data_IF_035961493172
#
_entry.id   IF_035961493172
#
_cell.length_a   1.000
_cell.length_b   1.000
_cell.length_c   1.000
_cell.angle_alpha   90.00
_cell.angle_beta   90.00
_cell.angle_gamma   90.00
#
_symmetry.space_group_name_H-M   'P 1'
#
loop_
_entity.id
_entity.type
_entity.pdbx_description
1 polymer ?
#
# COMPACT_ATOMS: atom_id res chain seq x y z
N UNK A 1 -5.92 2.88 9.73
CA UNK A 1 -5.70 1.31 8.67
C UNK A 1 -4.67 0.36 8.72
N UNK A 2 -3.48 0.87 9.29
CA UNK A 2 -2.40 0.38 9.79
C UNK A 2 -3.34 -0.93 11.30
N UNK A 3 -3.78 -0.06 12.47
CA UNK A 3 -4.06 -0.45 13.59
C UNK A 3 -5.18 -1.72 13.18
N UNK A 4 -5.77 -1.33 12.29
CA UNK A 4 -7.12 -2.67 12.06
C UNK A 4 -6.59 -3.75 11.41
N UNK A 5 -5.57 -3.51 11.07
CA UNK A 5 -4.69 -4.92 10.32
C UNK A 5 -3.88 -5.64 11.44
N UNK A 6 -3.62 -4.78 12.50
CA UNK A 6 -3.51 -5.54 14.15
C UNK A 6 -1.68 -4.95 13.71
N UNK A 7 -1.08 -3.94 13.09
CA UNK A 7 0.20 -3.07 12.51
C UNK A 7 -0.35 -1.74 13.46
N UNK A 8 0.63 -2.01 15.01
CA UNK A 8 0.12 -0.88 15.88
C UNK A 8 1.47 -0.39 16.11
N UNK A 9 2.51 -0.82 15.52
CA UNK A 9 3.88 0.14 15.84
C UNK A 9 4.57 0.33 14.29
N UNK A 10 3.87 1.60 14.17
CA UNK A 10 4.19 2.59 12.77
C UNK A 10 4.80 3.61 13.19
N UNK A 11 5.87 4.80 12.18
CA UNK A 11 5.76 6.29 12.35
C UNK A 11 5.88 6.44 10.55
N UNK A 12 4.96 7.89 11.10
CA UNK A 12 4.99 8.52 9.73
C UNK A 12 6.16 9.46 10.11
N UNK A 13 7.26 9.38 9.04
CA UNK A 13 8.11 10.38 9.01
C UNK A 13 7.81 11.47 8.21
N UNK A 14 8.39 12.65 8.54
CA UNK A 14 7.41 13.72 7.72
C UNK A 14 8.88 14.55 7.48
N UNK A 15 8.73 15.55 6.39
CA UNK A 15 9.40 16.49 5.63
C UNK A 15 9.18 18.03 4.73
N UNK A 16 9.73 18.84 4.86
CA UNK A 16 9.23 19.48 3.78
C UNK A 16 10.51 20.06 2.64
N UNK A 17 9.76 19.73 1.19
CA UNK A 17 10.68 20.37 0.20
C UNK A 17 11.45 21.53 0.41
N UNK A 18 10.39 22.35 0.78
CA UNK A 18 11.24 23.87 1.26
C UNK A 18 12.35 23.80 2.01
N UNK A 19 12.20 23.19 3.10
CA UNK A 19 13.41 23.44 3.84
C UNK A 19 14.74 22.52 3.51
N UNK A 20 14.80 21.53 2.48
CA UNK A 20 16.03 20.97 2.30
C UNK A 20 16.30 22.01 0.81
N UNK A 21 15.56 22.47 -0.20
CA UNK A 21 15.82 23.07 -0.74
C UNK A 21 16.49 24.69 -0.56
N UNK A 22 15.63 25.55 0.65
CA UNK A 22 16.05 26.28 1.49
C UNK A 22 17.52 26.09 1.46
N UNK A 23 17.95 25.03 2.63
CA UNK A 23 19.18 24.86 3.24
C UNK A 23 20.03 24.86 1.72
N UNK A 24 20.10 23.78 0.89
CA UNK A 24 20.93 23.79 -0.15
C UNK A 24 20.83 25.37 -1.01
N UNK A 25 20.10 26.05 -0.92
CA UNK A 25 20.34 27.08 -1.44
C UNK A 25 21.35 28.12 -0.77
N UNK A 26 21.42 28.19 0.71
CA UNK A 26 22.09 28.83 1.64
C UNK A 26 23.86 28.40 1.39
N UNK A 27 23.36 27.19 0.90
CA UNK A 27 24.83 26.18 0.29
C UNK A 27 25.26 27.17 -1.15
N UNK A 28 24.54 27.74 -2.03
CA UNK A 28 24.81 27.76 -3.34
C UNK A 28 24.27 26.59 -4.48
N UNK A 29 24.00 25.76 -4.12
CA UNK A 29 23.18 24.22 -4.41
C UNK A 29 22.15 24.40 -5.08
N UNK A 30 21.83 25.11 -5.75
CA UNK A 30 20.29 25.44 -5.62
C UNK A 30 20.31 24.46 -7.44
N UNK A 31 20.73 24.31 -7.75
CA UNK A 31 20.89 24.15 -9.06
C UNK A 31 21.20 22.58 -8.73
N UNK A 32 21.95 22.24 -7.69
CA UNK A 32 22.17 20.90 -7.78
C UNK A 32 21.31 20.25 -6.69
N UNK A 33 19.88 20.74 -6.11
CA UNK A 33 19.15 20.09 -4.99
C UNK A 33 18.32 19.00 -5.66
N UNK A 34 18.08 18.55 -6.34
CA UNK A 34 17.66 17.54 -7.11
C UNK A 34 18.55 16.15 -7.05
N UNK A 35 19.90 15.99 -7.09
CA UNK A 35 21.16 15.24 -7.52
C UNK A 35 21.18 15.22 -5.95
N UNK A 36 21.12 15.59 -5.25
CA UNK A 36 21.58 15.80 -3.81
C UNK A 36 20.57 15.17 -3.35
N UNK A 37 19.31 15.67 -3.15
CA UNK A 37 17.88 15.11 -2.90
C UNK A 37 17.79 13.41 -3.15
N UNK A 38 18.45 13.01 -4.79
CA UNK A 38 18.36 11.42 -4.41
C UNK A 38 19.60 10.85 -4.38
N UNK A 39 20.50 11.82 -3.74
CA UNK A 39 21.53 11.07 -3.25
C UNK A 39 21.16 10.55 -1.33
N UNK A 40 20.92 11.82 -1.02
CA UNK A 40 20.38 11.54 0.38
C UNK A 40 19.44 10.56 0.78
N UNK A 41 18.59 9.93 -0.40
CA UNK A 41 17.88 9.35 -0.13
C UNK A 41 18.34 8.32 -0.43
N UNK A 42 19.00 7.82 -0.29
CA UNK A 42 19.73 6.68 -0.53
C UNK A 42 20.52 6.28 0.93
N UNK A 43 20.61 7.04 2.02
CA UNK A 43 21.33 7.18 2.92
C UNK A 43 21.32 5.70 3.94
N UNK A 44 20.30 5.18 3.82
CA UNK A 44 19.52 3.90 4.91
C UNK A 44 20.16 2.86 3.73
N UNK A 45 20.35 2.90 2.98
CA UNK A 45 20.45 1.94 2.15
C UNK A 45 22.22 1.79 2.02
N UNK A 46 22.88 2.81 2.06
CA UNK A 46 24.42 2.11 1.36
C UNK A 46 25.26 3.15 2.65
N UNK A 47 24.72 4.15 3.14
CA UNK A 47 25.16 4.45 4.67
C UNK A 47 26.02 6.15 4.50
N UNK A 48 26.44 6.87 5.27
CA UNK A 48 27.10 8.02 5.17
C UNK A 48 28.35 8.39 4.51
N UNK A 49 29.21 6.94 4.50
CA UNK A 49 30.50 7.85 3.93
C UNK A 49 30.34 7.17 2.34
N UNK A 50 29.31 6.39 1.83
CA UNK A 50 28.85 6.25 0.40
C UNK A 50 28.17 7.70 -0.29
N UNK A 51 27.00 7.85 0.66
CA UNK A 51 26.48 8.97 0.18
C UNK A 51 27.59 10.26 0.05
N UNK A 52 28.36 10.35 1.12
CA UNK A 52 29.21 11.66 0.89
C UNK A 52 30.20 11.45 -0.20
N UNK A 53 30.77 10.43 -0.56
CA UNK A 53 31.35 10.08 -1.86
C UNK A 53 30.88 10.64 -2.81
N UNK A 54 29.76 9.89 -3.34
CA UNK A 54 28.40 10.27 -4.31
C UNK A 54 28.26 12.00 -4.26
N UNK A 55 28.44 12.99 -3.34
CA UNK A 55 28.25 14.18 -3.01
C UNK A 55 29.64 14.73 -3.84
N UNK A 56 30.51 14.00 -3.75
CA UNK A 56 31.87 14.79 -3.82
C UNK A 56 31.89 14.60 -5.25
N UNK A 57 31.91 13.19 -5.98
CA UNK A 57 32.31 12.99 -7.16
C UNK A 57 31.30 13.03 -8.26
N UNK A 58 30.25 12.53 -8.06
CA UNK A 58 28.93 12.52 -8.69
C UNK A 58 28.05 13.82 -8.77
N UNK A 59 28.10 14.32 -7.51
CA UNK A 59 27.15 15.92 -7.29
C UNK A 59 28.58 17.34 -7.72
N UNK A 60 29.58 16.89 -7.66
CA UNK A 60 30.73 17.71 -7.67
C UNK A 60 30.60 19.08 -6.62
N UNK A 61 30.60 18.68 -5.45
CA UNK A 61 30.02 19.31 -4.03
C UNK A 61 31.80 19.09 -3.68
N UNK A 62 32.27 20.29 -2.72
CA UNK A 62 33.42 20.75 -1.74
C UNK A 62 33.09 19.46 -0.35
N UNK A 63 34.62 19.86 0.09
CA UNK A 63 34.21 18.54 1.65
C UNK A 63 33.07 19.32 2.25
N UNK A 64 33.73 20.73 2.43
CA UNK A 64 32.86 21.31 3.37
C UNK A 64 31.61 21.14 2.89
N UNK A 65 30.44 21.37 1.98
CA UNK A 65 29.01 21.16 1.14
C UNK A 65 28.62 20.05 1.71
N UNK A 66 29.62 18.81 1.33
CA UNK A 66 29.14 17.28 1.69
C UNK A 66 28.86 17.40 3.51
N UNK A 67 30.00 17.71 3.78
CA UNK A 67 29.56 17.90 5.42
C UNK A 67 29.24 18.51 6.46
N UNK A 68 28.44 19.65 5.59
CA UNK A 68 27.45 20.10 6.16
C UNK A 68 25.96 19.79 5.86
N UNK A 69 25.64 19.36 4.39
CA UNK A 69 24.37 18.25 4.32
C UNK A 69 24.77 17.55 4.97
N UNK A 70 25.22 16.64 5.36
CA UNK A 70 25.00 15.38 6.77
C UNK A 70 25.50 15.42 7.63
N UNK A 71 25.88 16.56 8.08
CA UNK A 71 25.51 17.31 9.75
C UNK A 71 23.60 17.81 9.37
N UNK A 72 23.09 18.33 9.01
CA UNK A 72 21.97 18.48 8.71
C UNK A 72 20.89 17.68 8.51
N UNK A 73 20.86 16.49 7.58
CA UNK A 73 20.39 15.87 7.79
C UNK A 73 20.63 14.68 8.80
N UNK A 74 21.31 14.39 9.67
CA UNK A 74 21.58 14.26 10.52
C UNK A 74 20.74 14.80 12.27
N UNK A 75 20.72 15.62 11.98
CA UNK A 75 19.77 16.45 12.86
C UNK A 75 18.20 15.53 13.45
N UNK A 76 18.50 14.92 14.81
CA UNK A 76 17.46 14.11 14.88
C UNK A 76 17.02 14.79 16.48
N UNK A 77 16.05 13.59 16.59
CA UNK A 77 15.36 14.10 18.43
C UNK A 77 14.20 14.01 18.22
N UNK A 78 13.64 14.43 19.71
CA UNK A 78 12.02 14.99 19.62
C UNK A 78 11.75 15.25 18.42
N UNK A 79 10.29 15.63 17.66
CA UNK A 79 9.75 16.78 16.84
C UNK A 79 10.22 18.28 17.64
N UNK A 80 9.94 18.24 18.75
CA UNK A 80 10.32 19.87 19.00
C UNK A 80 11.92 20.17 19.00
N UNK A 81 12.95 19.17 19.21
CA UNK A 81 14.23 19.45 19.32
C UNK A 81 14.68 19.28 17.84
N UNK A 82 14.12 19.03 17.02
CA UNK A 82 14.29 18.25 15.74
C UNK A 82 13.65 20.29 14.95
N UNK A 83 12.75 20.95 15.07
CA UNK A 83 11.72 22.09 15.16
C UNK A 83 13.50 22.70 15.39
N UNK A 84 13.49 22.62 16.32
CA UNK A 84 13.75 24.24 17.49
C UNK A 84 15.68 24.15 16.83
N UNK A 85 16.29 23.00 16.37
CA UNK A 85 17.97 23.03 15.36
C UNK A 85 17.75 24.04 14.09
N UNK A 86 16.40 23.40 13.86
CA UNK A 86 16.30 24.05 12.45
C UNK A 86 16.11 25.74 12.39
N UNK A 87 15.28 26.42 13.31
CA UNK A 87 15.49 27.68 13.78
C UNK A 87 16.66 28.83 14.12
N UNK A 88 17.53 27.61 14.13
CA UNK A 88 18.83 28.30 13.90
C UNK A 88 19.46 28.41 12.38
N UNK A 89 18.27 28.21 11.41
CA UNK A 89 18.81 28.40 10.08
C UNK A 89 17.94 29.25 9.51
N UNK A 90 17.22 30.26 10.19
CA UNK A 90 15.94 31.42 10.09
C UNK A 90 16.66 32.50 9.55
N UNK A 91 15.90 32.93 8.97
CA UNK A 91 16.20 34.70 8.39
C UNK A 91 17.48 34.43 7.26
N UNK A 92 17.83 33.76 6.96
CA UNK A 92 19.29 32.90 5.94
C UNK A 92 18.45 32.68 4.47
N UNK A 93 17.51 32.24 4.29
CA UNK A 93 17.06 32.12 3.21
C UNK A 93 14.92 32.26 3.26
N UNK A 94 14.18 33.03 2.24
CA UNK A 94 13.10 32.67 2.28
C UNK A 94 11.84 31.75 2.38
N UNK A 95 12.72 30.74 1.48
CA UNK A 95 12.42 29.21 1.13
C UNK A 95 12.23 28.46 2.57
N UNK A 96 13.23 28.65 3.11
CA UNK A 96 13.59 27.41 3.94
C UNK A 96 12.73 28.32 5.26
N UNK A 97 12.96 29.70 5.42
CA UNK A 97 11.57 30.19 6.47
C UNK A 97 10.29 29.32 6.59
N UNK A 98 9.97 29.71 4.96
CA UNK A 98 8.59 29.49 4.46
C UNK A 98 8.51 27.96 4.44
N UNK A 99 9.07 26.93 4.64
CA UNK A 99 9.43 25.37 4.68
C UNK A 99 9.28 25.08 5.75
N UNK A 100 9.72 25.59 6.82
CA UNK A 100 9.77 25.63 8.31
C UNK A 100 8.66 25.86 9.30
N UNK A 101 8.04 26.98 8.55
CA UNK A 101 6.83 27.70 9.28
C UNK A 101 5.73 26.44 8.73
N UNK A 102 5.46 25.96 7.45
CA UNK A 102 5.02 24.78 6.81
C UNK A 102 5.08 23.75 7.73
N UNK A 103 5.85 23.34 8.26
CA UNK A 103 6.34 22.16 9.01
C UNK A 103 6.13 22.19 10.16
N UNK A 104 6.35 23.20 10.98
CA UNK A 104 5.69 23.60 12.25
C UNK A 104 4.05 23.38 12.17
N UNK A 105 3.52 24.29 11.35
CA UNK A 105 1.92 24.04 11.02
C UNK A 105 1.29 22.77 10.80
N UNK A 106 2.08 22.15 10.48
CA UNK A 106 1.99 20.65 10.14
C UNK A 106 2.02 19.49 11.53
N UNK A 107 3.29 19.59 11.88
CA UNK A 107 3.22 18.94 13.24
C UNK A 107 2.48 19.15 14.66
N UNK A 108 2.35 21.12 14.41
CA UNK A 108 1.24 21.45 15.52
C UNK A 108 -0.12 20.41 15.32
N UNK A 109 -0.71 20.22 13.75
CA UNK A 109 -2.32 20.21 13.46
C UNK A 109 -1.93 18.59 13.53
N UNK A 110 -0.70 17.86 13.17
CA UNK A 110 -0.91 16.54 13.86
C UNK A 110 -1.49 15.96 15.44
N UNK A 111 -0.75 16.94 16.01
CA UNK A 111 -0.97 16.64 17.72
C UNK A 111 -2.27 17.44 17.59
N UNK A 112 -2.98 18.49 17.33
CA UNK A 112 -4.24 18.98 17.31
C UNK A 112 -5.56 17.70 17.12
N UNK A 113 -4.80 17.20 15.63
CA UNK A 113 -5.54 16.01 15.44
C UNK A 113 -5.91 14.95 16.11
N UNK A 114 -4.92 14.77 17.26
CA UNK A 114 -4.97 13.32 18.68
C UNK A 114 -3.90 12.41 17.69
N UNK A 115 -3.19 12.56 16.97
CA UNK A 115 -1.80 11.54 16.05
C UNK A 115 -0.90 11.73 17.48
N UNK A 116 -0.85 10.62 18.24
CA UNK A 116 0.38 10.47 19.31
C UNK A 116 1.80 10.61 18.47
N UNK A 117 3.00 11.36 18.72
CA UNK A 117 4.03 11.97 19.08
C UNK A 117 4.97 10.55 19.17
N UNK A 118 4.45 9.50 19.17
CA UNK A 118 5.21 7.83 18.86
C UNK A 118 4.53 7.64 17.25
N UNK A 119 3.77 8.44 16.81
CA UNK A 119 3.27 7.57 15.62
C UNK A 119 4.06 8.62 14.16
N UNK A 120 4.18 10.19 14.63
CA UNK A 120 5.21 10.41 13.50
C UNK A 120 6.59 11.55 14.05
N UNK A 121 7.36 11.10 13.05
CA UNK A 121 8.63 12.15 13.73
C UNK A 121 9.06 13.19 12.41
N UNK A 122 9.46 14.43 12.64
CA UNK A 122 10.37 14.74 11.78
C UNK A 122 11.72 14.59 11.24
N UNK A 123 11.97 14.32 10.05
CA UNK A 123 13.27 13.55 9.96
C UNK A 123 13.36 14.15 8.23
N UNK A 124 15.02 14.81 8.26
CA UNK A 124 15.01 15.56 7.14
C UNK A 124 16.06 14.63 6.17
N UNK A 125 16.24 13.46 6.44
CA UNK A 125 16.68 12.52 5.61
C UNK A 125 15.57 11.69 4.19
N UNK A 126 14.21 11.95 4.22
CA UNK A 126 13.31 12.25 3.69
C UNK A 126 13.04 13.56 2.52
N UNK A 127 14.26 13.07 2.09
CA UNK A 127 14.06 13.80 0.73
C UNK A 127 13.65 13.49 -1.03
N UNK A 128 12.92 11.42 -0.80
CA UNK A 128 12.50 11.25 -1.40
C UNK A 128 10.74 12.14 -1.96
N UNK A 129 10.64 11.83 -2.74
CA UNK A 129 9.48 12.06 -3.45
C UNK A 129 9.79 12.51 -5.28
N UNK A 130 8.22 12.11 -6.02
CA UNK A 130 8.33 12.52 -7.08
C UNK A 130 8.95 14.36 -7.33
N UNK A 131 9.73 14.27 -8.90
CA UNK A 131 9.87 15.61 -8.64
C UNK A 131 9.17 17.04 -8.56
N UNK A 132 7.75 16.60 -8.31
CA UNK A 132 6.72 17.48 -8.84
C UNK A 132 6.36 17.65 -6.94
N UNK A 133 6.94 17.03 -5.94
CA UNK A 133 6.23 17.28 -4.64
C UNK A 133 7.24 19.16 -4.27
N UNK A 134 6.35 19.93 -3.80
CA UNK A 134 6.68 21.78 -4.04
C UNK A 134 6.41 21.40 -2.03
N UNK A 135 6.10 20.96 -1.87
CA UNK A 135 6.09 21.20 0.27
C UNK A 135 5.94 19.94 1.48
N UNK A 136 5.31 19.40 1.72
CA UNK A 136 4.79 18.85 2.70
C UNK A 136 5.63 17.40 2.20
N UNK A 137 6.30 16.68 2.35
CA UNK A 137 6.25 14.49 1.83
C UNK A 137 6.48 14.25 3.74
N UNK A 138 5.93 12.50 3.00
CA UNK A 138 5.94 11.90 4.14
C UNK A 138 5.73 10.50 3.81
N UNK A 139 6.26 9.58 4.73
CA UNK A 139 6.34 8.49 4.85
C UNK A 139 6.44 7.44 5.98
N UNK A 140 5.75 6.41 5.09
CA UNK A 140 5.10 5.61 6.59
C UNK A 140 6.43 4.04 7.04
N UNK A 141 6.82 3.91 8.14
CA UNK A 141 7.53 2.65 7.95
C UNK A 141 6.68 2.05 8.74
N UNK A 142 6.91 0.88 9.35
CA UNK A 142 7.02 -0.57 10.30
C UNK A 142 7.99 -0.69 10.85
N UNK A 143 7.47 -0.35 12.52
CA UNK A 143 8.90 0.04 13.47
C UNK A 143 9.42 -1.55 13.60
N UNK A 144 8.34 -2.65 13.69
CA UNK A 144 8.91 -4.03 13.93
C UNK A 144 9.28 -4.54 13.00
N UNK A 145 8.93 -4.06 11.41
CA UNK A 145 9.67 -4.49 10.23
C UNK A 145 10.62 -3.81 9.55
N UNK A 146 11.24 -2.86 9.84
CA UNK A 146 12.50 -1.88 8.94
C UNK A 146 12.86 -2.31 7.91
N UNK A 147 13.11 -3.30 7.63
CA UNK A 147 13.21 -4.04 6.69
C UNK A 147 12.35 -4.05 5.07
N UNK A 148 11.47 -4.03 5.72
CA UNK A 148 9.79 -3.45 4.40
C UNK A 148 10.29 -2.75 3.94
N UNK A 149 11.38 -1.71 4.75
CA UNK A 149 10.95 -0.02 4.38
C UNK A 149 9.28 0.95 4.12
N UNK A 150 9.73 1.85 3.23
CA UNK A 150 8.85 2.82 2.83
C UNK A 150 7.24 1.76 3.07
N UNK A 151 6.27 1.68 3.66
CA UNK A 151 4.94 0.86 2.89
C UNK A 151 3.62 1.81 2.55
N UNK A 152 3.60 2.90 3.08
CA UNK A 152 2.94 4.42 2.50
C UNK A 152 3.57 5.67 2.72
N UNK A 153 3.85 6.38 1.31
CA UNK A 153 4.54 7.49 1.55
C UNK A 153 3.62 8.98 0.60
N UNK A 154 3.93 10.19 0.47
CA UNK A 154 2.86 11.06 -0.55
C UNK A 154 3.37 12.37 0.10
N UNK A 155 2.89 13.57 -0.71
CA UNK A 155 3.17 14.90 -0.40
C UNK A 155 2.06 16.08 -1.27
N UNK A 156 2.39 16.85 -0.67
CA UNK A 156 1.75 18.28 -0.99
C UNK A 156 2.40 18.70 -2.66
N UNK A 157 1.56 18.63 -3.70
CA UNK A 157 2.21 19.46 -4.95
C UNK A 157 1.40 20.49 -5.39
N UNK A 158 1.86 21.36 -5.79
CA UNK A 158 1.18 22.83 -6.31
C UNK A 158 0.91 23.16 -7.86
N UNK A 159 2.15 22.32 -8.62
CA UNK A 159 2.18 22.79 -9.76
C UNK A 159 1.95 21.35 -11.02
N UNK A 160 0.80 20.54 -10.66
CA UNK A 160 0.76 19.12 -11.04
C UNK A 160 -0.07 19.25 -11.86
N UNK A 161 -0.97 20.36 -11.75
CA UNK A 161 -2.26 20.25 -12.30
C UNK A 161 -1.95 21.21 -14.07
N UNK A 162 -0.71 22.08 -13.84
CA UNK A 162 -0.33 22.90 -15.05
C UNK A 162 0.40 22.08 -16.22
N UNK A 163 0.54 20.97 -16.32
CA UNK A 163 0.67 20.15 -17.17
C UNK A 163 -1.01 20.01 -18.22
N UNK A 164 -2.10 19.75 -17.31
CA UNK A 164 -3.18 19.80 -18.02
C UNK A 164 -4.13 21.38 -18.44
N UNK A 165 -3.74 22.15 -17.21
CA UNK A 165 -4.68 23.39 -16.95
C UNK A 165 -3.57 24.94 -16.61
N UNK A 166 -4.00 25.85 -16.82
CA UNK A 166 -3.69 26.94 -16.57
C UNK A 166 -3.83 27.38 -15.33
N UNK A 167 -4.74 26.62 -14.50
CA UNK A 167 -5.39 26.87 -12.98
C UNK A 167 -4.14 26.22 -11.86
N UNK A 168 -4.18 26.69 -11.12
CA UNK A 168 -3.43 26.63 -10.25
C UNK A 168 -3.86 25.50 -9.22
N UNK A 169 -3.63 24.29 -9.17
CA UNK A 169 -4.40 22.98 -8.54
C UNK A 169 -3.24 23.21 -7.14
N UNK A 170 -3.34 23.14 -6.25
CA UNK A 170 -2.77 22.88 -5.38
C UNK A 170 -3.35 20.97 -5.02
N UNK A 171 -2.53 20.34 -4.42
CA UNK A 171 -2.84 19.09 -4.02
C UNK A 171 -1.93 18.12 -3.45
N UNK A 172 -3.12 17.65 -1.93
CA UNK A 172 -1.82 16.27 -1.16
C UNK A 172 -2.21 15.08 -1.81
N UNK A 173 -1.19 14.02 -2.29
CA UNK A 173 -1.48 13.08 -2.72
C UNK A 173 -1.10 11.84 -1.22
N UNK A 174 -1.82 10.29 -1.43
CA UNK A 174 -0.93 9.35 -0.50
C UNK A 174 -1.15 8.20 -2.03
N UNK A 175 -0.02 7.67 -1.61
CA UNK A 175 0.08 6.01 -2.34
C UNK A 175 0.60 5.07 -1.43
N UNK A 176 -0.30 3.89 -1.02
CA UNK A 176 -0.25 2.52 -0.45
C UNK A 176 0.38 1.88 -1.05
N UNK A 177 1.59 0.91 -1.04
CA UNK A 177 1.99 0.22 -1.35
C UNK A 177 1.12 -1.60 -1.38
N UNK A 178 -0.02 -1.34 -1.77
CA UNK A 178 -0.62 -2.98 -1.65
C UNK A 178 -0.07 -3.99 -1.60
N UNK A 179 0.38 -4.54 -2.52
CA UNK A 179 1.02 -5.50 -3.30
C UNK A 179 1.98 -5.57 -2.64
N UNK A 180 2.95 -4.84 -2.61
CA UNK A 180 3.99 -4.63 -1.93
C UNK A 180 3.80 -4.93 -0.33
N UNK A 181 2.81 -4.63 0.35
CA UNK A 181 2.16 -4.80 1.98
C UNK A 181 2.34 -6.21 2.22
N UNK A 182 1.47 -6.80 0.92
CA UNK A 182 0.36 -7.89 1.26
C UNK A 182 1.43 -9.40 0.93
N UNK A 183 2.42 -9.06 0.12
CA UNK A 183 3.71 -9.78 -0.24
C UNK A 183 4.75 -10.38 0.90
N UNK A 184 5.03 -8.93 1.21
CA UNK A 184 5.98 -9.03 2.71
C UNK A 184 5.74 -9.43 4.09
N UNK A 185 3.75 -9.13 4.57
CA UNK A 185 3.31 -9.74 5.13
C UNK A 185 3.10 -11.10 5.09
N UNK A 186 3.22 -11.50 3.90
CA UNK A 186 2.93 -13.27 3.73
C UNK A 186 4.48 -13.60 4.02
N UNK A 187 5.83 -13.02 3.25
CA UNK A 187 7.11 -13.34 3.23
C UNK A 187 7.82 -13.41 5.02
N UNK A 188 6.36 -12.75 5.80
CA UNK A 188 7.26 -12.78 7.24
C UNK A 188 6.18 -13.44 8.00
N UNK A 189 5.43 -14.26 7.43
CA UNK A 189 4.30 -15.14 8.13
C UNK A 189 3.51 -14.34 9.20
N UNK A 190 2.83 -12.95 8.85
CA UNK A 190 1.87 -12.37 9.12
C UNK A 190 0.53 -12.52 9.22
N UNK A 191 0.42 -13.18 7.56
CA UNK A 191 -1.23 -13.49 7.61
C UNK A 191 -1.36 -14.43 7.77
N UNK A 192 -2.84 -15.20 8.35
CA UNK A 192 -3.20 -15.55 8.60
C UNK A 192 -3.49 -16.94 7.58
N UNK A 193 -2.84 -17.91 8.16
CA UNK A 193 -3.26 -19.50 7.35
C UNK A 193 -4.77 -19.69 6.88
N UNK A 194 -5.02 -19.12 7.69
CA UNK A 194 -7.13 -19.53 7.25
C UNK A 194 -7.94 -18.27 6.72
N UNK A 195 -6.91 -17.42 6.21
CA UNK A 195 -7.52 -15.88 5.27
C UNK A 195 -7.67 -16.96 3.43
N UNK A 196 -9.08 -16.59 3.20
CA UNK A 196 -9.26 -16.93 1.94
C UNK A 196 -8.90 -16.39 0.63
N UNK A 197 -7.89 -17.11 -0.01
CA UNK A 197 -7.02 -16.68 -0.92
C UNK A 197 -7.51 -17.25 -2.03
N UNK A 198 -8.64 -17.69 -2.57
CA UNK A 198 -9.57 -18.91 -3.58
C UNK A 198 -9.73 -17.02 -4.29
N UNK A 199 -9.48 -16.89 -5.79
CA UNK A 199 -10.17 -16.22 -6.64
C UNK A 199 -11.60 -16.27 -6.64
N UNK A 200 -11.95 -17.65 -6.49
CA UNK A 200 -13.63 -17.78 -6.27
C UNK A 200 -14.02 -18.27 -5.37
N UNK A 201 -15.30 -17.80 -5.32
CA UNK A 201 -16.14 -18.89 -3.67
C UNK A 201 -16.86 -20.48 -4.37
N UNK A 202 -17.03 -20.04 -5.37
CA UNK A 202 -17.78 -21.14 -6.92
C UNK A 202 -17.18 -21.54 -7.92
N UNK A 203 -16.82 -22.67 -8.11
CA UNK A 203 -16.34 -23.22 -10.00
C UNK A 203 -17.67 -23.57 -9.96
N UNK A 204 -18.69 -23.25 -10.97
CA UNK A 204 -19.70 -24.09 -12.00
C UNK A 204 -18.78 -24.66 -12.79
N UNK A 205 -18.89 -26.05 -12.72
CA UNK A 205 -18.44 -26.85 -13.69
C UNK A 205 -20.16 -27.45 -14.67
N UNK A 206 -19.88 -27.22 -15.37
CA UNK A 206 -20.57 -27.55 -16.83
C UNK A 206 -20.25 -29.36 -17.17
N UNK A 207 -21.48 -30.08 -17.10
CA UNK A 207 -21.00 -31.22 -17.43
C UNK A 207 -22.07 -32.05 -19.25
N UNK A 208 -22.86 -30.79 -19.35
CA UNK A 208 -23.39 -30.80 -20.21
C UNK A 208 -22.81 -29.76 -21.45
N UNK A 209 -23.23 -30.04 -22.78
CA UNK A 209 -22.52 -29.37 -24.03
C UNK A 209 -23.72 -27.79 -24.18
N UNK A 210 -24.59 -27.54 -23.87
CA UNK A 210 -25.28 -26.29 -23.67
C UNK A 210 -24.99 -25.53 -22.51
N UNK A 211 -24.55 -24.81 -22.55
CA UNK A 211 -24.29 -23.98 -21.25
C UNK A 211 -24.79 -22.97 -21.40
N UNK A 212 -26.03 -22.90 -21.39
CA UNK A 212 -27.27 -21.51 -21.31
C UNK A 212 -27.45 -21.26 -19.86
N UNK A 213 -28.01 -22.80 -19.52
CA UNK A 213 -28.50 -23.25 -17.75
C UNK A 213 -26.99 -22.52 -17.58
N UNK A 214 -25.95 -23.77 -17.45
CA UNK A 214 -24.78 -22.85 -16.45
C UNK A 214 -24.63 -21.64 -16.00
N UNK A 215 -24.64 -20.96 -17.42
CA UNK A 215 -23.95 -19.44 -17.51
C UNK A 215 -25.28 -18.89 -16.59
N UNK A 216 -26.60 -19.33 -16.92
CA UNK A 216 -27.85 -18.45 -16.42
C UNK A 216 -27.73 -18.51 -14.58
N UNK A 217 -27.31 -19.77 -14.10
CA UNK A 217 -27.09 -20.25 -12.41
C UNK A 217 -25.81 -19.20 -12.06
N UNK A 218 -24.46 -19.60 -12.78
CA UNK A 218 -23.39 -18.34 -12.73
C UNK A 218 -23.89 -16.86 -12.72
N UNK A 219 -24.85 -16.87 -13.13
CA UNK A 219 -25.70 -14.96 -13.11
C UNK A 219 -25.76 -14.95 -11.55
N UNK A 220 -27.12 -15.46 -11.43
CA UNK A 220 -27.88 -16.01 -10.05
C UNK A 220 -26.79 -16.09 -8.97
N UNK A 221 -26.08 -16.77 -8.80
CA UNK A 221 -25.16 -16.82 -8.08
C UNK A 221 -23.98 -14.77 -8.09
N UNK A 222 -23.47 -14.83 -9.12
CA UNK A 222 -23.06 -13.56 -9.07
C UNK A 222 -23.89 -11.96 -8.38
N UNK A 223 -25.28 -12.11 -9.49
CA UNK A 223 -26.36 -10.74 -8.83
C UNK A 223 -26.66 -10.98 -7.07
N UNK A 224 -26.22 -12.49 -6.50
CA UNK A 224 -26.84 -12.53 -5.15
C UNK A 224 -25.41 -12.53 -4.28
N UNK A 225 -24.03 -12.00 -4.87
CA UNK A 225 -22.83 -11.50 -4.28
C UNK A 225 -21.67 -12.98 -4.76
N UNK A 226 -22.27 -13.72 -4.38
CA UNK A 226 -20.99 -14.76 -4.60
C UNK A 226 -19.87 -15.35 -5.70
N UNK A 227 -18.53 -15.06 -5.45
CA UNK A 227 -17.80 -14.75 -6.83
C UNK A 227 -17.64 -15.78 -7.15
N UNK A 228 -18.01 -15.80 -8.28
CA UNK A 228 -18.72 -17.11 -9.53
C UNK A 228 -17.93 -17.39 -10.26
N UNK A 229 -16.92 -18.35 -10.73
CA UNK A 229 -16.08 -18.91 -12.12
C UNK A 229 -17.18 -19.83 -12.52
N UNK A 230 -17.15 -19.16 -14.04
CA UNK A 230 -17.31 -20.91 -15.02
C UNK A 230 -16.25 -21.55 -15.38
N UNK A 231 -16.37 -22.80 -15.54
CA UNK A 231 -15.35 -23.47 -16.23
C UNK A 231 -15.98 -23.90 -17.64
N UNK A 232 -15.14 -23.63 -18.38
CA UNK A 232 -15.70 -23.59 -20.17
C UNK A 232 -14.54 -23.94 -20.88
N UNK A 233 -13.72 -25.09 -20.32
CA UNK A 233 -12.80 -25.65 -20.34
C UNK A 233 -13.39 -27.22 -21.41
N UNK A 234 -13.44 -27.72 -22.58
CA UNK A 234 -13.51 -29.40 -22.51
C UNK A 234 -12.29 -30.32 -21.89
N UNK A 235 -12.44 -30.55 -20.67
CA UNK A 235 -11.69 -31.25 -19.75
C UNK A 235 -12.54 -32.04 -19.30
N UNK A 236 -11.38 -33.75 -18.60
CA UNK A 236 -12.19 -34.70 -17.88
C UNK A 236 -13.03 -33.85 -16.44
N UNK A 237 -13.61 -34.67 -16.23
CA UNK A 237 -14.25 -34.03 -14.60
C UNK A 237 -13.12 -33.82 -13.64
N UNK A 238 -12.11 -34.94 -13.27
CA UNK A 238 -11.17 -34.92 -12.56
C UNK A 238 -10.53 -33.99 -12.32
N UNK A 239 -10.04 -33.48 -13.92
CA UNK A 239 -9.01 -31.82 -14.22
C UNK A 239 -10.22 -31.36 -13.50
N UNK A 240 -11.80 -30.54 -13.47
CA UNK A 240 -11.83 -29.44 -13.21
C UNK A 240 -11.79 -29.64 -11.58
N UNK A 241 -11.84 -30.75 -11.38
CA UNK A 241 -11.95 -30.69 -9.69
C UNK A 241 -10.88 -30.52 -9.15
N UNK A 242 -9.80 -31.29 -9.73
CA UNK A 242 -8.49 -30.77 -9.46
C UNK A 242 -8.31 -28.77 -9.73
N UNK A 243 -8.54 -28.33 -10.48
CA UNK A 243 -8.05 -27.00 -10.75
C UNK A 243 -9.13 -26.10 -9.75
N UNK A 244 -10.18 -26.63 -8.81
CA UNK A 244 -10.89 -26.20 -8.25
C UNK A 244 -10.33 -26.36 -6.46
N UNK A 245 -9.42 -27.73 -6.44
CA UNK A 245 -8.39 -27.77 -5.72
C UNK A 245 -7.17 -27.11 -5.30
N UNK A 246 -6.63 -26.56 -6.85
CA UNK A 246 -5.05 -26.19 -6.96
C UNK A 246 -5.74 -24.65 -6.55
N UNK A 247 -6.82 -23.72 -7.07
CA UNK A 247 -7.02 -22.81 -6.58
C UNK A 247 -7.51 -22.55 -5.46
N UNK A 248 -8.08 -23.36 -4.25
CA UNK A 248 -8.77 -23.17 -3.12
C UNK A 248 -10.06 -22.78 -3.25
N UNK A 249 -10.21 -23.37 -4.28
CA UNK A 249 -12.05 -22.31 -4.81
C UNK A 249 -13.29 -23.84 -3.33
N UNK A 250 -13.18 -23.23 -2.74
CA UNK A 250 -14.20 -24.17 -1.57
C UNK A 250 -15.81 -24.91 -1.88
N UNK A 251 -16.37 -24.07 -3.50
CA UNK A 251 -17.34 -25.02 -4.04
C UNK A 251 -17.28 -25.26 -5.16
N UNK A 252 -17.92 -26.55 -5.28
CA UNK A 252 -18.15 -26.66 -7.32
C UNK A 252 -19.93 -26.82 -7.40
N UNK A 253 -20.20 -26.28 -8.03
CA UNK A 253 -21.51 -26.21 -8.19
C UNK A 253 -21.73 -27.16 -9.88
N UNK A 254 -22.06 -28.36 -9.85
CA UNK A 254 -21.78 -29.96 -10.76
C UNK A 254 -23.69 -29.39 -11.52
N UNK A 255 -23.43 -29.05 -13.28
CA UNK A 255 -24.31 -29.16 -13.89
C UNK A 255 -24.49 -29.92 -15.09
N UNK A 256 -25.23 -31.29 -15.04
CA UNK A 256 -25.37 -31.69 -15.93
C UNK A 256 -27.07 -31.51 -16.53
N UNK A 257 -26.97 -33.14 -17.39
CA UNK A 257 -28.34 -32.68 -18.48
C UNK A 257 -29.25 -32.63 -17.80
N UNK A 258 -29.62 -33.83 -16.70
CA UNK A 258 -30.61 -34.37 -15.63
C UNK A 258 -30.72 -32.87 -14.90
N UNK A 259 -30.00 -32.17 -14.55
CA UNK A 259 -29.34 -30.38 -13.05
C UNK A 259 -30.47 -29.43 -14.04
N UNK A 260 -30.06 -29.25 -15.40
CA UNK A 260 -30.59 -28.54 -16.33
C UNK A 260 -31.76 -28.94 -16.78
N UNK A 261 -32.38 -30.12 -16.99
CA UNK A 261 -33.98 -30.30 -17.40
C UNK A 261 -35.01 -29.90 -15.92
N UNK A 262 -34.27 -29.94 -15.02
CA UNK A 262 -35.28 -30.06 -13.79
C UNK A 262 -34.51 -28.09 -13.32
N UNK A 263 -33.88 -27.58 -13.82
CA UNK A 263 -33.79 -26.33 -13.26
C UNK A 263 -33.12 -25.99 -12.01
N UNK A 264 -32.50 -27.15 -11.29
CA UNK A 264 -31.47 -27.38 -10.40
C UNK A 264 -30.22 -27.68 -10.83
N UNK A 265 -29.39 -27.72 -9.46
CA UNK A 265 -27.65 -27.45 -9.44
C UNK A 265 -27.18 -28.42 -8.93
N UNK A 266 -26.23 -28.79 -8.52
CA UNK A 266 -25.42 -29.91 -7.44
C UNK A 266 -24.61 -29.76 -7.19
N UNK A 267 -24.69 -28.72 -5.74
CA UNK A 267 -23.87 -28.15 -4.70
C UNK A 267 -22.87 -29.20 -4.48
N UNK A 268 -21.33 -29.21 -4.34
CA UNK A 268 -20.53 -29.69 -3.78
C UNK A 268 -19.40 -28.30 -2.63
N UNK A 269 -19.50 -28.88 -1.49
CA UNK A 269 -18.56 -28.23 -0.44
C UNK A 269 -17.62 -28.61 -0.95
N UNK A 270 -16.09 -28.72 -1.17
CA UNK A 270 -14.89 -29.57 -1.36
C UNK A 270 -14.33 -29.68 -0.34
N UNK A 271 -14.55 -28.88 0.61
CA UNK A 271 -13.82 -29.12 2.22
C UNK A 271 -14.39 -30.24 3.01
N UNK A 272 -15.88 -30.55 3.23
CA UNK A 272 -16.30 -31.14 4.20
C UNK A 272 -16.69 -32.80 3.10
N UNK A 273 -16.75 -32.18 1.43
CA UNK A 273 -16.92 -33.53 0.91
C UNK A 273 -18.85 -33.52 0.69
N UNK A 274 -19.49 -32.79 1.05
CA UNK A 274 -20.96 -32.64 1.30
C UNK A 274 -22.01 -32.23 0.17
N UNK A 275 -22.52 -32.47 -0.61
CA UNK A 275 -23.49 -32.55 -1.25
C UNK A 275 -24.45 -32.93 -1.94
N UNK A 276 -25.29 -31.55 -2.23
CA UNK A 276 -26.95 -31.41 -2.41
C UNK A 276 -27.64 -30.77 -3.44
N UNK A 277 -28.18 -31.10 -3.69
CA UNK A 277 -29.62 -30.93 -4.94
C UNK A 277 -30.17 -29.46 -4.71
N UNK A 278 -30.40 -28.35 -5.51
CA UNK A 278 -30.87 -27.78 -4.89
C UNK A 278 -31.30 -26.61 -6.57
N UNK A 279 -31.94 -25.35 -6.04
CA UNK A 279 -32.23 -24.30 -6.78
C UNK A 279 -30.88 -23.65 -7.06
N UNK A 280 -30.80 -22.61 -7.89
CA UNK A 280 -29.61 -21.81 -8.14
C UNK A 280 -29.78 -20.71 -7.20
N UNK A 281 -31.07 -20.18 -6.59
CA UNK A 281 -31.21 -19.37 -5.57
C UNK A 281 -30.82 -18.91 -4.29
N UNK A 282 -31.12 -21.01 -3.93
CA UNK A 282 -30.96 -21.65 -2.81
C UNK A 282 -29.02 -21.23 -2.61
N UNK A 283 -28.70 -22.18 -3.67
CA UNK A 283 -27.10 -22.43 -3.50
C UNK A 283 -26.32 -20.88 -3.14
N UNK A 284 -26.88 -19.58 -3.99
CA UNK A 284 -26.57 -18.40 -3.95
C UNK A 284 -26.19 -18.36 -2.25
N UNK A 285 -27.94 -18.43 -1.62
CA UNK A 285 -28.10 -18.04 -0.98
C UNK A 285 -27.00 -18.94 1.16
N UNK A 286 -27.35 -20.49 0.35
CA UNK A 286 -26.33 -21.11 1.25
C UNK A 286 -24.89 -20.82 1.07
N UNK A 287 -24.01 -20.77 -0.22
CA UNK A 287 -23.09 -20.40 -0.40
C UNK A 287 -22.61 -19.03 0.38
N UNK A 288 -23.16 -18.04 -0.07
CA UNK A 288 -23.10 -16.31 0.28
C UNK A 288 -22.68 -16.65 2.37
N UNK A 289 -24.02 -17.13 2.78
CA UNK A 289 -23.61 -17.45 4.20
C UNK A 289 -22.79 -18.09 4.66
N UNK A 290 -21.91 -19.04 4.21
CA UNK A 290 -20.76 -19.95 4.66
C UNK A 290 -19.86 -18.93 4.37
N UNK A 291 -19.65 -17.99 3.20
CA UNK A 291 -18.33 -17.36 2.87
C UNK A 291 -18.34 -15.72 3.26
N UNK A 292 -19.68 -15.31 4.04
CA UNK A 292 -19.86 -14.43 5.19
C UNK A 292 -19.11 -14.70 6.34
N UNK A 293 -19.03 -15.78 6.90
CA UNK A 293 -18.59 -16.32 8.00
C UNK A 293 -17.03 -16.53 7.91
N UNK A 294 -16.33 -16.99 6.86
CA UNK A 294 -14.88 -17.51 6.34
C UNK A 294 -14.46 -15.81 6.06
N UNK A 295 -15.10 -15.04 5.91
CA UNK A 295 -14.51 -13.68 5.55
C UNK A 295 -14.23 -12.62 6.61
N UNK A 296 -14.99 -13.28 7.81
CA UNK A 296 -14.96 -12.94 9.17
C UNK A 296 -13.79 -12.99 9.73
N UNK A 297 -12.79 -14.12 9.00
CA UNK A 297 -11.12 -14.95 9.93
C UNK A 297 -10.40 -13.20 9.39
N UNK A 298 -9.84 -13.08 10.95
CA UNK A 298 -7.83 -11.91 10.33
C UNK A 298 -7.36 -12.19 9.18
N UNK A 299 -7.25 -11.29 8.31
CA UNK A 299 -6.18 -11.65 7.79
C UNK A 299 -4.70 -11.09 7.95
N UNK A 300 -4.47 -11.11 9.07
CA UNK A 300 -3.22 -10.36 10.10
C UNK A 300 -3.50 -11.67 11.33
N UNK A 301 -2.20 -12.61 11.47
CA UNK A 301 -2.61 -13.13 12.73
C UNK A 301 -2.57 -12.46 14.17
N UNK A 302 -3.29 -13.35 14.93
CA UNK A 302 -3.05 -12.12 16.36
C UNK A 302 -1.67 -12.94 16.71
N UNK A 303 -1.34 -12.02 17.62
CA UNK A 303 0.16 -12.41 18.25
C UNK A 303 -0.58 -12.99 19.70
#
# INVERSE_FOLDING_TARGET
>A
MFKGFGLSRFQIRVNNRKVLNGFYAMLGLSEKSGDIMRTVDKLDKIGADKVRTILLDDCGLTDEQADEILRFIAITGSNAQVIEALEGYTGRNEIFDAGLEELKAVTRNLSAFGVPESNFAVDLTIARGLDYYTGTVYETTLLDHPEIGSVCSGGRYDNLAGYYTERQLPGVGISIGLTRLFYVLGEQGLLSDEMVTAPADVLVIPMTEDLSFPISAATILREAGVRTQVYTEKKKVKQKFAYADKMGIPYAVIIGDDEAAQGLVSVKDLTSGQQELMTPAAAAEKIKADMDVRASVPVIREK
#
